data_IF_319876299076
#
_entry.id   IF_319876299076
#
_cell.length_a   1.000
_cell.length_b   1.000
_cell.length_c   1.000
_cell.angle_alpha   90.00
_cell.angle_beta   90.00
_cell.angle_gamma   90.00
#
_symmetry.space_group_name_H-M   'P 1'
#
loop_
_entity.id
_entity.type
_entity.pdbx_description
1 polymer ?
#
# COMPACT_ATOMS: atom_id res chain seq x y z
N UNK A 1 45.23 2.77 -7.93
CA UNK A 1 44.36 2.08 -8.17
C UNK A 1 43.55 2.28 -6.39
N UNK A 2 42.81 3.04 -6.29
CA UNK A 2 41.53 3.32 -5.45
C UNK A 2 40.25 3.31 -6.03
N UNK A 3 39.51 2.40 -5.21
CA UNK A 3 38.65 1.34 -5.22
C UNK A 3 37.53 1.90 -5.22
N UNK A 4 36.50 1.53 -6.94
CA UNK A 4 34.90 2.29 -6.62
C UNK A 4 34.14 1.91 -5.39
N UNK A 5 33.73 2.61 -4.93
CA UNK A 5 32.59 2.65 -4.16
C UNK A 5 31.57 1.76 -5.38
N UNK A 6 30.81 0.82 -5.00
CA UNK A 6 29.97 -0.28 -5.49
C UNK A 6 28.76 0.64 -5.28
N UNK A 7 27.89 0.99 -6.09
CA UNK A 7 26.73 1.53 -5.82
C UNK A 7 25.83 0.77 -4.80
N UNK A 8 25.79 1.00 -3.60
CA UNK A 8 25.37 -0.02 -2.76
C UNK A 8 23.50 -0.61 -3.03
N UNK A 9 23.32 -2.21 -3.02
CA UNK A 9 22.41 -2.77 -3.77
C UNK A 9 21.18 -2.20 -2.56
N UNK A 10 19.96 -1.64 -4.03
CA UNK A 10 19.09 -1.19 -3.51
C UNK A 10 18.36 -2.10 -2.67
N UNK A 11 18.22 -1.59 -1.36
CA UNK A 11 17.16 -2.16 -0.31
C UNK A 11 16.36 -2.99 -0.79
N UNK A 12 15.41 -4.01 -0.64
CA UNK A 12 14.31 -4.56 -1.50
C UNK A 12 13.53 -4.23 -0.01
N UNK A 13 12.82 -3.27 -0.62
CA UNK A 13 11.46 -2.66 0.48
C UNK A 13 10.20 -4.29 0.66
N UNK A 14 10.50 -4.47 1.23
CA UNK A 14 9.40 -5.23 2.28
C UNK A 14 8.14 -5.00 3.09
N UNK A 15 7.20 -5.98 3.03
CA UNK A 15 5.62 -5.87 3.78
C UNK A 15 6.25 -5.06 4.92
N UNK A 16 7.63 -5.74 5.63
CA UNK A 16 7.45 -5.13 7.18
C UNK A 16 8.07 -3.71 7.09
N UNK A 17 8.68 -3.07 5.80
CA UNK A 17 9.03 -1.88 5.88
C UNK A 17 7.92 -0.70 5.21
N UNK A 18 7.25 -1.43 4.96
CA UNK A 18 5.68 -0.63 4.79
C UNK A 18 4.86 -0.56 5.62
N UNK A 19 4.65 -1.42 6.63
CA UNK A 19 4.32 -1.42 7.93
C UNK A 19 4.82 -0.72 8.77
N UNK A 20 6.20 -0.78 8.61
CA UNK A 20 6.89 0.35 9.92
C UNK A 20 6.90 1.34 9.69
N UNK A 21 6.76 1.96 8.60
CA UNK A 21 6.76 3.75 7.84
C UNK A 21 5.22 4.27 8.08
N UNK A 22 4.37 3.31 7.77
CA UNK A 22 3.03 3.19 8.10
C UNK A 22 2.48 3.91 9.49
N UNK A 23 2.71 2.54 10.53
CA UNK A 23 2.64 2.42 11.69
C UNK A 23 3.28 3.94 12.42
N UNK A 24 4.60 4.02 12.28
CA UNK A 24 5.28 5.54 12.17
C UNK A 24 4.79 6.56 12.41
N UNK A 25 4.19 7.25 10.57
CA UNK A 25 3.48 7.85 10.52
C UNK A 25 2.47 8.09 11.49
N UNK A 26 1.59 7.03 12.13
CA UNK A 26 0.10 7.41 12.53
C UNK A 26 -1.00 7.96 11.92
N UNK A 27 -2.48 7.50 13.07
CA UNK A 27 -3.37 7.69 12.47
C UNK A 27 -3.12 9.26 11.97
N UNK A 28 -2.83 10.24 12.61
CA UNK A 28 -3.01 11.50 12.75
C UNK A 28 -2.05 12.03 10.91
N UNK A 29 -1.19 10.97 10.48
CA UNK A 29 -1.16 11.71 9.42
C UNK A 29 -1.18 10.77 8.06
N UNK A 30 -2.28 9.29 8.65
CA UNK A 30 -2.45 8.82 7.51
C UNK A 30 -3.72 9.33 6.63
N UNK A 31 -4.43 9.98 7.05
CA UNK A 31 -5.92 11.31 6.30
C UNK A 31 -5.64 12.15 6.73
N UNK A 32 -4.65 13.08 7.51
CA UNK A 32 -3.99 14.45 7.40
C UNK A 32 -3.69 14.89 5.41
N UNK A 33 -3.70 15.96 5.21
CA UNK A 33 -2.66 16.51 4.25
C UNK A 33 -1.61 16.89 4.40
N UNK A 34 -0.31 16.28 3.84
CA UNK A 34 0.60 16.76 4.03
C UNK A 34 1.76 16.26 3.05
N UNK A 35 1.85 17.43 1.86
CA UNK A 35 3.13 17.64 1.06
C UNK A 35 4.38 17.07 0.94
N UNK A 36 4.48 17.28 2.32
CA UNK A 36 6.14 16.88 2.62
C UNK A 36 6.24 14.89 2.68
N UNK A 37 4.49 14.72 3.46
CA UNK A 37 4.25 13.15 3.96
C UNK A 37 4.31 12.83 2.08
N UNK A 38 3.66 12.99 1.33
CA UNK A 38 2.99 12.36 -0.10
C UNK A 38 4.37 12.21 -0.60
N UNK A 39 5.32 13.05 -0.27
CA UNK A 39 6.46 13.26 -1.29
C UNK A 39 7.75 12.32 -1.03
N UNK A 40 7.66 11.66 1.11
CA UNK A 40 7.95 11.29 0.90
C UNK A 40 7.87 9.75 0.86
N UNK A 41 6.60 9.30 0.69
CA UNK A 41 5.61 8.15 0.16
C UNK A 41 6.09 8.11 -0.98
N UNK A 42 6.06 9.02 -2.00
CA UNK A 42 6.37 8.56 -3.59
C UNK A 42 7.82 8.11 -3.92
N UNK A 43 8.37 9.05 -2.97
CA UNK A 43 10.12 8.95 -3.02
C UNK A 43 9.99 7.33 -2.74
N UNK A 44 9.78 6.94 -1.49
CA UNK A 44 10.51 5.60 -0.76
C UNK A 44 9.42 4.43 -1.27
N UNK A 45 7.89 4.55 -2.03
CA UNK A 45 7.58 3.47 -2.18
C UNK A 45 6.71 3.40 -3.26
N UNK A 46 7.06 4.26 -4.53
CA UNK A 46 6.15 4.22 -5.91
C UNK A 46 7.07 3.17 -6.68
N UNK A 47 8.29 2.57 -6.48
CA UNK A 47 8.50 1.12 -6.90
C UNK A 47 7.88 0.15 -6.70
N UNK A 48 7.68 0.21 -5.01
CA UNK A 48 6.90 -0.61 -4.42
C UNK A 48 5.13 -1.14 -4.94
N UNK A 49 4.65 0.05 -5.37
CA UNK A 49 3.50 0.45 -5.92
C UNK A 49 3.23 0.25 -7.05
N UNK A 50 4.02 0.10 -7.45
CA UNK A 50 4.01 0.07 -9.07
C UNK A 50 4.12 -1.46 -9.41
N UNK A 51 4.91 -2.54 -8.69
CA UNK A 51 5.48 -3.55 -8.78
C UNK A 51 3.96 -4.61 -8.22
N UNK A 52 3.29 -3.65 -7.30
CA UNK A 52 2.27 -4.24 -6.71
C UNK A 52 0.65 -4.52 -7.91
N UNK A 53 0.71 -3.49 -8.68
CA UNK A 53 -0.40 -2.53 -9.62
C UNK A 53 0.55 -3.79 -11.03
N UNK A 54 1.74 -4.08 -10.97
CA UNK A 54 1.88 -4.89 -12.02
C UNK A 54 1.74 -6.67 -11.73
N UNK A 55 0.89 -7.02 -10.43
CA UNK A 55 0.89 -8.52 -9.64
C UNK A 55 2.30 -8.99 -9.79
N UNK A 56 3.42 -8.16 -9.36
CA UNK A 56 4.79 -8.77 -8.87
C UNK A 56 4.75 -9.47 -7.43
N UNK A 57 3.80 -8.88 -6.28
CA UNK A 57 4.27 -9.12 -5.04
C UNK A 57 2.63 -10.07 -4.67
N UNK A 58 2.41 -10.96 -5.11
CA UNK A 58 0.89 -11.88 -5.12
C UNK A 58 1.54 -12.26 -3.89
N UNK A 59 3.18 -12.64 -3.58
CA UNK A 59 3.40 -13.67 -2.60
C UNK A 59 3.02 -13.06 -1.66
N UNK A 60 3.07 -11.67 -1.46
CA UNK A 60 2.82 -11.30 0.39
C UNK A 60 1.38 -11.47 0.69
N UNK A 61 0.77 -12.28 0.00
CA UNK A 61 -0.41 -12.18 0.55
C UNK A 61 -0.67 -13.67 1.19
N UNK A 62 0.67 -14.45 1.17
CA UNK A 62 0.73 -15.58 1.88
C UNK A 62 1.14 -15.34 3.22
N UNK A 63 0.66 -14.24 3.67
CA UNK A 63 1.01 -13.89 5.62
C UNK A 63 -0.06 -12.71 5.77
N UNK A 64 -0.62 -12.49 7.32
CA UNK A 64 -1.20 -11.56 7.81
C UNK A 64 -0.62 -10.15 7.27
N UNK A 65 0.61 -9.71 7.67
CA UNK A 65 1.21 -8.66 7.62
C UNK A 65 1.51 -8.55 5.96
N UNK A 66 2.31 -9.46 5.34
CA UNK A 66 2.16 -9.16 3.94
C UNK A 66 0.83 -8.87 2.87
N UNK A 67 -0.29 -9.13 3.49
CA UNK A 67 -1.57 -8.68 3.04
C UNK A 67 -2.03 -7.50 3.18
N UNK A 68 -1.73 -7.05 4.47
CA UNK A 68 -2.07 -5.61 5.12
C UNK A 68 -1.15 -4.61 4.45
N UNK A 69 0.11 -5.09 4.25
CA UNK A 69 1.13 -4.22 3.61
C UNK A 69 0.81 -3.70 2.05
N UNK A 70 0.33 -5.00 1.47
CA UNK A 70 0.01 -4.85 -0.01
C UNK A 70 -0.99 -4.08 -0.04
N UNK A 71 -2.46 -4.63 0.88
CA UNK A 71 -3.51 -3.75 0.84
C UNK A 71 -3.17 -1.68 0.79
N UNK A 72 -2.23 -1.39 2.00
CA UNK A 72 -1.70 -0.27 2.13
C UNK A 72 -1.20 0.62 0.93
N UNK A 73 -0.40 -0.29 0.46
CA UNK A 73 0.22 -0.10 -1.00
C UNK A 73 -0.61 0.28 -1.86
N UNK A 74 -1.75 -0.76 -2.45
CA UNK A 74 -2.34 -0.59 -3.57
C UNK A 74 -3.89 0.23 -3.54
N UNK A 75 -3.89 0.98 -2.09
CA UNK A 75 -5.09 1.88 -1.12
C UNK A 75 -4.48 2.79 -0.61
N UNK A 76 -4.16 2.93 0.11
CA UNK A 76 -3.54 4.53 0.95
C UNK A 76 -2.54 5.28 0.12
N UNK A 77 -1.08 4.56 -0.44
CA UNK A 77 -0.30 5.42 -1.04
C UNK A 77 -1.11 6.30 -1.96
N UNK A 78 -1.63 5.37 -3.45
CA UNK A 78 -1.99 6.29 -4.25
C UNK A 78 -2.79 7.22 -3.94
N UNK A 79 -3.44 7.76 -2.51
CA UNK A 79 -4.05 8.68 -2.32
C UNK A 79 -3.41 9.93 -1.65
N UNK A 80 -1.91 9.52 -1.01
CA UNK A 80 -1.03 10.21 -1.05
C UNK A 80 -0.10 10.93 -2.37
N UNK A 81 0.19 9.72 -2.95
CA UNK A 81 1.35 10.09 -4.35
C UNK A 81 0.68 10.49 -5.55
N UNK A 82 -0.94 10.46 -5.59
CA UNK A 82 -1.65 11.12 -6.68
C UNK A 82 -2.45 12.09 -6.22
N UNK A 83 -2.37 12.70 -5.16
CA UNK A 83 -3.91 13.82 -5.23
C UNK A 83 -4.07 14.24 -6.15
N UNK A 84 -5.49 14.76 -6.44
CA UNK A 84 -6.16 14.97 -7.62
C UNK A 84 -5.92 14.75 -9.20
N UNK A 85 -5.43 13.37 -9.24
CA UNK A 85 -5.32 12.85 -10.42
C UNK A 85 -5.75 11.40 -10.57
N UNK A 86 -6.56 11.01 -11.37
CA UNK A 86 -6.90 9.79 -11.79
C UNK A 86 -6.87 8.48 -11.22
N UNK A 87 -5.49 8.39 -10.86
CA UNK A 87 -4.22 7.45 -10.82
C UNK A 87 -4.60 7.12 -8.89
N UNK A 88 -5.05 8.14 -8.57
CA UNK A 88 -5.24 7.93 -6.99
C UNK A 88 -6.25 6.48 -6.80
N UNK A 89 -6.58 6.37 -7.53
CA UNK A 89 -8.12 4.92 -7.48
C UNK A 89 -7.52 3.60 -8.48
N UNK A 90 -6.55 4.05 -8.91
CA UNK A 90 -6.22 2.88 -10.69
C UNK A 90 -6.00 1.25 -9.52
N UNK A 91 -5.42 1.74 -8.55
CA UNK A 91 -5.41 -0.14 -7.74
C UNK A 91 -6.51 -0.43 -6.37
N UNK A 92 -7.27 0.49 -6.60
CA UNK A 92 -8.80 0.10 -5.39
C UNK A 92 -9.75 -1.04 -6.07
N UNK A 93 -9.42 -1.62 -7.09
CA UNK A 93 -10.02 -2.72 -7.15
C UNK A 93 -8.91 -3.75 -6.88
N UNK A 94 -7.52 -3.58 -6.80
CA UNK A 94 -6.47 -4.99 -6.91
C UNK A 94 -6.52 -4.84 -5.26
N UNK A 95 -6.63 -3.72 -4.64
CA UNK A 95 -6.31 -3.78 -2.65
C UNK A 95 -7.79 -4.59 -2.50
N UNK A 96 -8.99 -4.27 -3.09
CA UNK A 96 -10.06 -4.98 -2.85
C UNK A 96 -10.14 -6.56 -3.01
N UNK A 97 -9.93 -7.51 -4.48
CA UNK A 97 -9.33 -8.47 -4.16
C UNK A 97 -8.64 -9.34 -3.16
N UNK A 98 -7.40 -8.24 -3.01
CA UNK A 98 -6.29 -9.06 -1.54
C UNK A 98 -7.40 -8.47 -0.60
N UNK A 99 -7.69 -7.58 -0.04
CA UNK A 99 -8.79 -7.84 1.29
C UNK A 99 -9.31 -9.13 1.30
N UNK A 100 -10.44 -9.20 0.16
CA UNK A 100 -11.64 -9.93 -0.17
C UNK A 100 -11.03 -11.62 0.80
N UNK A 101 -9.53 -11.88 0.03
CA UNK A 101 -8.85 -13.41 -0.01
C UNK A 101 -8.15 -12.92 1.34
N UNK A 102 -7.45 -11.92 1.77
CA UNK A 102 -7.02 -12.12 3.12
C UNK A 102 -8.23 -11.98 4.54
N UNK A 103 -9.67 -11.64 3.98
CA UNK A 103 -10.74 -11.75 4.82
C UNK A 103 -11.20 -13.30 5.04
N UNK A 104 -11.05 -14.21 3.76
CA UNK A 104 -11.49 -15.43 3.37
C UNK A 104 -10.56 -16.30 4.03
N UNK A 105 -9.41 -16.06 4.13
CA UNK A 105 -8.63 -16.48 4.90
C UNK A 105 -7.71 -16.41 7.01
N UNK A 106 -8.89 -15.46 7.38
CA UNK A 106 -8.83 -14.90 8.53
C UNK A 106 -7.82 -13.65 9.21
N UNK A 107 -6.87 -13.50 8.29
CA UNK A 107 -5.70 -12.82 8.38
C UNK A 107 -6.21 -11.10 9.17
N UNK A 108 -7.04 -10.71 8.62
CA UNK A 108 -7.63 -9.69 9.60
C UNK A 108 -8.09 -9.91 10.94
N UNK A 109 -8.24 -10.52 11.19
CA UNK A 109 -8.03 -11.38 12.89
C UNK A 109 -6.22 -11.15 13.55
N UNK A 110 -5.76 -11.73 12.58
CA UNK A 110 -4.45 -11.93 13.14
C UNK A 110 -3.63 -10.33 13.40
N UNK A 111 -4.08 -9.33 12.59
CA UNK A 111 -3.48 -8.07 12.47
C UNK A 111 -4.10 -7.31 14.03
N UNK A 112 -3.03 -6.38 14.12
CA UNK A 112 -3.72 -5.63 15.38
C UNK A 112 -5.08 -4.79 15.21
N UNK A 113 -5.80 -4.14 16.07
CA UNK A 113 -7.26 -3.83 15.81
C UNK A 113 -7.00 -2.60 15.25
N UNK A 114 -6.52 -1.63 15.47
CA UNK A 114 -6.36 -0.35 14.81
C UNK A 114 -6.05 -0.59 12.94
N UNK A 115 -5.53 -1.63 12.36
CA UNK A 115 -4.94 -1.84 11.05
C UNK A 115 -5.93 -2.60 10.28
N UNK A 116 -6.38 -3.19 11.46
CA UNK A 116 -7.58 -4.33 10.88
C UNK A 116 -8.66 -3.66 9.94
N UNK A 117 -8.86 -2.14 10.64
CA UNK A 117 -9.49 -1.49 9.53
C UNK A 117 -9.47 -0.92 8.29
N UNK A 118 -7.56 -1.26 7.26
CA UNK A 118 -7.39 -1.00 6.24
C UNK A 118 -8.01 -2.77 5.37
N UNK A 119 -8.49 -3.79 6.05
CA UNK A 119 -9.14 -4.71 5.22
C UNK A 119 -10.32 -3.87 5.19
N UNK A 120 -10.95 -3.66 5.42
CA UNK A 120 -12.58 -2.90 5.36
C UNK A 120 -12.51 -1.75 4.82
N UNK A 121 -11.51 -0.93 4.81
CA UNK A 121 -11.53 0.52 3.88
C UNK A 121 -11.91 0.39 2.65
N UNK A 122 -11.31 -0.57 1.95
CA UNK A 122 -11.04 -1.32 0.57
C UNK A 122 -12.50 -1.85 0.28
N UNK A 123 -13.35 -2.59 0.93
CA UNK A 123 -14.99 -2.76 1.00
C UNK A 123 -15.58 -1.81 0.29
N UNK A 124 -16.17 -1.10 0.51
CA UNK A 124 -16.83 -0.21 0.49
C UNK A 124 -16.70 0.83 -1.14
N UNK A 125 -15.45 1.18 -1.45
CA UNK A 125 -14.91 1.30 -2.94
C UNK A 125 -15.35 0.67 -4.34
N UNK A 126 -15.16 -0.41 -4.17
CA UNK A 126 -16.18 -1.29 -5.17
C UNK A 126 -16.97 -0.58 -5.64
N UNK A 127 -17.77 0.19 -5.36
CA UNK A 127 -19.04 0.81 -5.54
C UNK A 127 -18.50 2.35 -6.17
N UNK A 128 -17.49 2.59 -6.17
CA UNK A 128 -16.92 3.94 -6.94
C UNK A 128 -16.67 3.89 -8.52
N UNK A 129 -16.03 2.39 -8.82
CA UNK A 129 -15.54 2.35 -10.27
C UNK A 129 -16.44 1.74 -11.38
N UNK A 130 -17.62 1.27 -10.77
CA UNK A 130 -18.73 1.35 -11.40
C UNK A 130 -19.53 2.65 -12.17
N UNK A 131 -19.07 3.14 -11.74
CA UNK A 131 -19.96 4.89 -11.74
C UNK A 131 -19.57 6.35 -12.49
N UNK A 132 -18.14 6.06 -12.60
CA UNK A 132 -17.35 6.89 -13.47
C UNK A 132 -16.66 6.70 -14.48
N UNK A 133 -16.64 5.43 -15.18
CA UNK A 133 -15.99 5.22 -16.19
C UNK A 133 -17.26 5.36 -17.63
N UNK A 134 -17.00 6.81 -17.93
CA UNK A 134 -17.97 7.03 -18.73
C UNK A 134 -16.93 8.22 -19.30
#
# INVERSE_FOLDING_TARGET
MTGGCAPGAAEVIGPMDVLAFWRAAGPDKWFARSAAFDSEIKHRFFSVWRAAEEGKLAHWEETPEGALALVIVLDQFPRNMFRGDRRTYATDEFAGAVADRAIARGFDRQVSHPERQFFYLTFPRRFWSEQHAS
#
